data_IF_994543186302
#
_entry.id   IF_994543186302
#
_cell.length_a   1.000
_cell.length_b   1.000
_cell.length_c   1.000
_cell.angle_alpha   90.00
_cell.angle_beta   90.00
_cell.angle_gamma   90.00
#
_symmetry.space_group_name_H-M   'P 1'
#
loop_
_entity.id
_entity.type
_entity.pdbx_description
1 polymer ?
#
# COMPACT_ATOMS: atom_id res chain seq x y z
N UNK A 1 -26.08 43.20 -29.67
CA UNK A 1 -25.01 42.01 -30.22
C UNK A 1 -23.83 41.97 -29.46
N UNK A 2 -22.93 42.74 -29.22
CA UNK A 2 -21.23 42.54 -28.89
C UNK A 2 -21.55 42.67 -27.08
N UNK A 3 -22.37 42.37 -26.80
CA UNK A 3 -22.75 41.97 -24.83
C UNK A 3 -23.16 40.82 -24.79
N UNK A 4 -24.20 39.87 -25.97
CA UNK A 4 -24.28 38.77 -25.61
C UNK A 4 -23.25 37.51 -25.99
N UNK A 5 -22.42 38.22 -27.11
CA UNK A 5 -21.29 37.19 -27.57
C UNK A 5 -20.42 36.95 -26.05
N UNK A 6 -19.74 38.62 -25.30
CA UNK A 6 -18.82 38.50 -24.16
C UNK A 6 -19.68 37.77 -23.11
N UNK A 7 -21.20 37.66 -22.85
CA UNK A 7 -21.53 36.72 -22.07
C UNK A 7 -21.47 35.31 -22.43
N UNK A 8 -21.45 34.62 -23.65
CA UNK A 8 -21.18 33.28 -24.19
C UNK A 8 -20.03 33.06 -23.91
N UNK A 9 -18.89 33.96 -24.09
CA UNK A 9 -18.02 33.96 -23.81
C UNK A 9 -17.23 33.57 -22.60
N UNK A 10 -17.74 34.22 -21.41
CA UNK A 10 -17.31 33.66 -20.33
C UNK A 10 -18.43 32.70 -19.64
N UNK A 11 -18.93 32.25 -20.22
CA UNK A 11 -20.40 30.92 -19.75
C UNK A 11 -19.44 29.68 -20.42
N UNK A 12 -19.16 29.84 -21.44
CA UNK A 12 -18.09 28.76 -22.34
C UNK A 12 -16.73 28.61 -21.37
N UNK A 13 -15.72 29.60 -20.94
CA UNK A 13 -14.75 29.62 -20.24
C UNK A 13 -15.20 29.12 -18.72
N UNK A 14 -16.04 29.17 -18.54
CA UNK A 14 -16.46 28.84 -17.13
C UNK A 14 -16.68 27.28 -16.95
N UNK A 15 -17.92 26.49 -17.97
CA UNK A 15 -17.40 25.60 -18.78
C UNK A 15 -16.66 24.55 -18.82
N UNK A 16 -15.73 25.44 -19.56
CA UNK A 16 -14.66 24.48 -19.87
C UNK A 16 -13.27 24.40 -18.62
N UNK A 17 -13.62 25.66 -17.68
CA UNK A 17 -12.75 25.04 -16.18
C UNK A 17 -13.45 23.88 -15.74
N UNK A 18 -14.94 24.04 -15.89
CA UNK A 18 -15.56 22.71 -14.94
C UNK A 18 -15.23 21.32 -15.40
N UNK A 19 -15.17 20.86 -16.41
CA UNK A 19 -14.06 20.30 -17.59
C UNK A 19 -12.96 20.34 -16.22
N UNK A 20 -13.30 19.63 -15.20
CA UNK A 20 -12.07 19.06 -14.54
C UNK A 20 -11.79 17.41 -15.35
N UNK A 21 -10.47 17.56 -15.22
CA UNK A 21 -9.75 16.16 -15.75
C UNK A 21 -10.37 15.18 -14.46
N UNK A 22 -11.72 14.62 -14.39
CA UNK A 22 -11.87 13.58 -13.37
C UNK A 22 -10.82 12.49 -14.10
N UNK A 23 -9.42 12.71 -13.65
CA UNK A 23 -8.78 11.51 -13.62
C UNK A 23 -9.46 10.28 -13.18
N UNK A 24 -10.05 9.39 -14.30
CA UNK A 24 -10.54 8.19 -13.99
C UNK A 24 -10.19 7.37 -12.41
N UNK A 25 -11.18 7.17 -11.41
CA UNK A 25 -10.92 7.35 -9.97
C UNK A 25 -10.16 5.77 -9.64
N UNK A 26 -9.11 5.49 -9.95
CA UNK A 26 -8.34 4.14 -10.11
C UNK A 26 -8.09 3.73 -8.83
N UNK A 27 -8.41 2.73 -8.46
CA UNK A 27 -8.52 1.87 -6.95
C UNK A 27 -6.72 1.50 -6.05
N UNK A 28 -6.24 1.85 -5.70
CA UNK A 28 -5.55 1.93 -5.34
C UNK A 28 -4.80 0.73 -4.42
N UNK A 29 -3.62 -0.19 -4.44
CA UNK A 29 -3.43 -1.42 -3.65
C UNK A 29 -2.03 -1.09 -3.56
N UNK A 30 -1.62 -1.44 -1.97
CA UNK A 30 -0.37 -1.01 -1.63
C UNK A 30 -0.17 -2.54 -1.03
N UNK A 31 0.53 -2.95 -0.88
CA UNK A 31 1.42 -4.20 -0.52
C UNK A 31 3.04 -3.57 -0.23
N UNK A 32 3.62 -4.35 0.59
CA UNK A 32 5.02 -4.40 1.26
C UNK A 32 5.62 -4.25 2.67
N UNK A 33 6.41 -3.77 2.94
CA UNK A 33 6.82 -3.00 4.59
C UNK A 33 6.74 -1.89 5.00
N UNK A 34 7.15 -1.46 6.42
CA UNK A 34 6.97 -0.54 6.90
C UNK A 34 7.19 1.04 6.01
N UNK A 35 7.92 1.10 4.66
CA UNK A 35 8.03 1.87 3.86
C UNK A 35 6.45 2.55 3.33
N UNK A 36 6.06 1.71 2.94
CA UNK A 36 4.54 1.35 2.63
C UNK A 36 3.27 1.53 3.80
N UNK A 37 3.42 1.08 5.09
CA UNK A 37 2.95 0.44 5.72
C UNK A 37 1.55 1.68 6.80
N UNK A 38 0.01 2.34 6.54
CA UNK A 38 -0.02 3.09 7.48
C UNK A 38 -1.03 3.11 8.60
N UNK A 39 -0.17 1.42 8.88
CA UNK A 39 -1.12 1.24 10.34
C UNK A 39 -1.83 0.13 10.63
N UNK A 40 -1.93 -1.05 9.66
CA UNK A 40 -1.88 -2.47 9.92
C UNK A 40 -1.34 -2.68 11.29
N UNK A 41 -0.37 -2.64 11.45
CA UNK A 41 0.81 -3.29 12.54
C UNK A 41 0.02 -2.65 13.62
N UNK A 42 -0.72 -1.48 13.65
CA UNK A 42 -1.20 -0.74 15.32
C UNK A 42 -2.60 -1.94 15.76
N UNK A 43 -2.81 -2.59 14.98
CA UNK A 43 -4.03 -3.50 15.43
C UNK A 43 -3.79 -5.14 15.57
N UNK A 44 -2.04 -5.34 15.91
CA UNK A 44 -1.10 -6.33 15.91
C UNK A 44 -0.53 -6.54 17.13
N UNK A 45 -0.43 -7.70 17.78
CA UNK A 45 0.44 -7.62 18.64
C UNK A 45 2.02 -8.01 18.60
N UNK A 46 2.49 -6.85 18.13
CA UNK A 46 3.84 -6.38 17.64
C UNK A 46 4.33 -5.71 17.88
N UNK A 47 5.60 -5.56 18.01
CA UNK A 47 6.71 -3.88 18.01
C UNK A 47 7.17 -3.46 17.45
N UNK A 48 7.04 -4.04 16.04
CA UNK A 48 6.87 -3.35 14.80
C UNK A 48 5.81 -2.24 15.05
N UNK A 49 5.44 -1.07 15.56
CA UNK A 49 4.56 -0.35 15.52
C UNK A 49 5.08 1.03 15.65
N UNK A 50 4.29 2.71 14.90
CA UNK A 50 4.23 3.32 14.56
C UNK A 50 3.37 4.18 15.36
N UNK A 51 2.99 3.85 16.57
CA UNK A 51 1.50 4.40 17.13
C UNK A 51 2.01 5.06 18.29
N UNK A 52 3.30 6.07 18.57
CA UNK A 52 3.68 6.49 19.34
C UNK A 52 4.65 8.02 18.91
N UNK A 53 4.80 8.99 19.61
CA UNK A 53 5.89 9.97 19.27
C UNK A 53 7.55 9.00 18.67
N UNK A 54 7.88 9.59 18.07
CA UNK A 54 8.09 10.69 16.78
C UNK A 54 7.00 10.74 15.46
N UNK A 55 6.28 9.66 15.58
CA UNK A 55 5.56 9.21 14.28
C UNK A 55 4.79 9.95 14.18
N UNK A 56 4.35 10.81 12.67
CA UNK A 56 2.95 11.57 12.99
C UNK A 56 3.17 13.29 13.81
N UNK A 57 4.35 13.43 13.92
CA UNK A 57 4.30 14.77 14.56
C UNK A 57 4.13 16.15 13.54
N UNK A 58 4.54 16.01 11.74
CA UNK A 58 4.65 16.72 10.66
C UNK A 58 3.41 16.44 10.04
N UNK A 59 2.43 14.96 10.38
CA UNK A 59 1.24 14.96 9.67
C UNK A 59 0.32 16.07 10.61
N UNK A 60 -1.25 16.16 9.29
CA UNK A 60 -1.91 17.48 9.56
C UNK A 60 -2.57 17.33 11.19
N UNK A 61 -2.96 16.49 11.82
CA UNK A 61 -3.10 15.98 13.05
C UNK A 61 -2.28 16.04 14.14
N UNK A 62 -0.89 15.90 13.95
CA UNK A 62 0.05 15.83 14.59
C UNK A 62 -0.14 14.75 15.82
N UNK A 63 -0.79 13.69 15.25
CA UNK A 63 -1.01 12.59 16.16
C UNK A 63 0.11 11.24 14.97
N UNK A 64 0.22 10.35 16.69
CA UNK A 64 0.62 9.45 15.63
C UNK A 64 -0.76 8.72 14.48
N UNK A 65 0.06 8.33 13.32
CA UNK A 65 -1.24 7.58 12.36
C UNK A 65 -0.66 6.44 12.01
N UNK A 66 0.85 5.46 12.60
CA UNK A 66 1.08 4.25 11.97
C UNK A 66 2.18 4.15 11.11
N UNK A 67 1.88 5.76 10.34
CA UNK A 67 2.95 5.65 9.16
C UNK A 67 4.51 5.83 10.08
N UNK A 68 5.76 4.84 9.29
CA UNK A 68 6.76 5.00 9.68
C UNK A 68 7.36 6.63 9.27
N UNK A 69 6.87 7.50 9.57
CA UNK A 69 7.17 8.73 9.17
C UNK A 69 6.93 9.80 10.17
N UNK A 70 7.34 10.82 10.18
CA UNK A 70 6.97 12.15 11.26
C UNK A 70 5.84 12.99 10.42
N UNK A 71 5.81 12.21 8.92
CA UNK A 71 3.98 12.34 8.27
C UNK A 71 3.65 11.62 7.40
N UNK A 72 3.21 11.92 5.96
CA UNK A 72 2.58 11.12 5.08
C UNK A 72 4.17 10.16 4.67
N UNK A 73 3.84 9.22 4.15
CA UNK A 73 4.57 8.36 3.33
C UNK A 73 4.05 7.93 2.05
N UNK A 74 5.13 7.60 1.38
CA UNK A 74 4.75 7.25 -0.36
C UNK A 74 3.43 6.70 -0.70
N UNK A 75 2.42 5.93 -0.04
CA UNK A 75 1.04 5.97 -0.64
C UNK A 75 0.34 6.75 -0.61
N UNK A 76 0.52 8.10 0.40
CA UNK A 76 -0.42 9.27 0.62
C UNK A 76 -0.05 10.16 -0.67
N UNK A 77 1.31 10.42 -0.86
CA UNK A 77 1.43 10.80 -2.13
C UNK A 77 0.93 10.76 -3.06
N UNK A 78 1.12 9.16 -3.62
CA UNK A 78 0.67 8.42 -4.55
C UNK A 78 -0.88 8.67 -4.62
N UNK A 79 -1.80 8.92 -3.62
CA UNK A 79 -3.40 8.58 -3.41
C UNK A 79 -3.56 10.39 -3.76
N UNK A 80 -2.37 11.53 -2.93
CA UNK A 80 -3.20 13.12 -3.55
C UNK A 80 -2.85 12.96 -5.02
N UNK A 81 -1.71 12.64 -5.65
CA UNK A 81 -1.52 12.74 -7.07
C UNK A 81 -2.28 11.73 -8.32
N UNK A 82 -2.98 10.73 -7.18
CA UNK A 82 -4.40 10.26 -8.29
C UNK A 82 -5.82 11.12 -8.11
N UNK A 83 -5.82 12.38 -7.23
CA UNK A 83 -7.12 12.82 -6.82
C UNK A 83 -7.74 12.18 -5.63
N UNK A 84 -7.66 11.34 -5.27
CA UNK A 84 -7.97 10.17 -4.28
C UNK A 84 -7.97 9.99 -2.74
N UNK A 85 -8.99 9.44 -2.35
CA UNK A 85 -8.43 10.18 -0.41
C UNK A 85 -8.05 8.94 0.01
N UNK A 86 -6.34 9.05 0.95
CA UNK A 86 -5.36 8.06 1.12
C UNK A 86 -6.56 6.72 1.44
N UNK A 87 -5.80 5.76 1.01
CA UNK A 87 -6.06 4.47 0.71
C UNK A 87 -6.10 4.08 2.86
N UNK A 88 -6.72 3.32 3.14
CA UNK A 88 -6.98 2.63 4.70
C UNK A 88 -6.12 1.50 4.89
N UNK A 89 -5.48 1.00 5.83
CA UNK A 89 -4.83 -0.27 6.52
C UNK A 89 -6.37 -1.18 6.07
N UNK A 90 -5.95 -1.98 5.56
CA UNK A 90 -6.80 -3.34 5.20
C UNK A 90 -7.58 -3.57 7.15
N UNK A 91 -6.40 -3.63 7.90
CA UNK A 91 -7.09 -4.18 9.03
C UNK A 91 -7.77 -2.87 9.58
N UNK A 92 -8.52 -1.78 9.77
CA UNK A 92 -8.98 -0.90 9.91
C UNK A 92 -10.41 -1.40 9.82
N UNK A 93 -11.15 -0.64 10.58
CA UNK A 93 -12.76 -1.11 10.76
C UNK A 93 -13.47 0.03 10.15
N UNK A 94 -12.45 1.12 9.89
CA UNK A 94 -13.28 2.25 8.95
C UNK A 94 -13.33 1.26 7.22
N UNK A 95 -12.31 0.86 6.96
CA UNK A 95 -12.47 0.48 5.96
C UNK A 95 -13.74 -0.18 5.20
N UNK A 96 -14.82 0.65 5.05
CA UNK A 96 -16.30 -0.52 4.40
C UNK A 96 -17.05 0.58 3.93
N UNK A 97 -18.08 -0.66 3.30
CA UNK A 97 -18.25 0.46 2.04
C UNK A 97 -18.17 0.76 1.17
N UNK A 98 -17.87 2.48 0.33
CA UNK A 98 -17.73 2.68 -0.67
C UNK A 98 -16.18 3.50 -0.48
N UNK A 99 -15.74 3.23 0.91
CA UNK A 99 -13.95 3.16 1.52
C UNK A 99 -13.37 1.95 0.34
N UNK A 100 -14.02 0.66 0.49
CA UNK A 100 -13.62 -0.15 -0.44
C UNK A 100 -13.05 -0.17 -1.80
N UNK A 101 -14.00 1.46 -2.19
CA UNK A 101 -13.94 1.58 -3.92
C UNK A 101 -12.22 2.22 -4.11
N UNK A 102 -11.98 2.92 -3.23
CA UNK A 102 -10.74 3.57 -3.16
C UNK A 102 -9.65 2.60 -3.16
N UNK A 103 -9.38 1.52 -2.84
CA UNK A 103 -8.31 0.51 -2.24
C UNK A 103 -8.12 0.41 -1.22
N UNK A 104 -6.76 -0.58 -0.84
CA UNK A 104 -6.84 -0.88 0.37
C UNK A 104 -5.30 -0.76 0.74
N UNK A 105 -4.35 -0.84 1.61
CA UNK A 105 -3.24 -0.60 2.25
C UNK A 105 -3.22 -1.91 3.46
N UNK A 106 -2.31 -3.21 2.78
CA UNK A 106 -1.70 -4.62 3.14
C UNK A 106 -0.57 -4.06 3.54
N UNK A 107 0.40 -3.43 3.54
CA UNK A 107 1.77 -3.43 4.05
C UNK A 107 1.46 -3.73 5.20
N UNK A 108 2.71 -4.41 5.75
CA UNK A 108 3.18 -4.63 7.58
C UNK A 108 4.69 -3.85 7.84
N UNK A 109 4.90 -3.64 8.95
CA UNK A 109 5.86 -3.02 9.26
C UNK A 109 7.14 -4.50 9.47
N UNK A 110 8.61 -4.47 9.07
CA UNK A 110 9.37 -5.22 10.24
C UNK A 110 9.32 -6.53 8.81
N UNK A 111 8.44 -6.97 7.83
CA UNK A 111 8.42 -8.16 6.94
C UNK A 111 9.61 -7.90 5.46
N UNK A 112 10.16 -8.75 5.26
CA UNK A 112 10.73 -9.05 3.99
C UNK A 112 10.09 -10.23 3.19
N UNK A 113 10.87 -10.11 1.81
CA UNK A 113 10.88 -11.42 1.00
C UNK A 113 10.61 -12.68 1.79
N UNK A 114 11.63 -12.89 2.33
CA UNK A 114 11.42 -14.14 3.18
C UNK A 114 10.73 -14.00 4.08
N UNK A 115 9.87 -15.43 4.10
CA UNK A 115 9.02 -15.70 5.32
C UNK A 115 9.65 -15.45 6.91
N UNK A 116 11.28 -15.74 7.29
CA UNK A 116 11.87 -15.75 8.07
C UNK A 116 12.39 -14.42 8.24
N UNK A 117 12.54 -13.70 7.53
CA UNK A 117 12.98 -12.00 7.75
C UNK A 117 12.07 -11.06 8.68
N UNK A 118 11.96 -10.75 9.98
CA UNK A 118 11.41 -10.00 10.74
C UNK A 118 10.82 -10.56 12.05
N UNK A 119 10.98 -12.15 11.99
CA UNK A 119 10.83 -12.88 12.82
C UNK A 119 10.92 -12.20 14.88
N UNK A 120 11.48 -11.25 14.95
CA UNK A 120 11.80 -10.90 16.27
C UNK A 120 10.68 -9.71 16.38
N UNK A 121 9.91 -9.24 15.62
CA UNK A 121 8.77 -8.59 15.68
C UNK A 121 7.57 -9.19 16.09
N UNK A 122 7.59 -10.50 16.16
CA UNK A 122 6.56 -11.56 16.87
C UNK A 122 5.41 -11.68 15.98
N UNK A 123 4.41 -10.90 15.64
CA UNK A 123 3.22 -10.65 14.53
C UNK A 123 3.43 -9.78 13.56
N UNK A 124 3.73 -9.83 12.80
CA UNK A 124 3.60 -9.60 11.35
C UNK A 124 3.16 -10.03 9.93
N UNK A 125 2.53 -9.34 9.44
CA UNK A 125 1.42 -9.76 7.79
C UNK A 125 2.59 -9.89 7.29
N UNK A 126 3.28 -10.94 6.90
CA UNK A 126 3.91 -11.55 5.60
C UNK A 126 3.71 -11.55 4.44
N UNK A 127 4.19 -11.32 3.29
CA UNK A 127 3.81 -11.26 2.08
C UNK A 127 2.70 -12.35 1.72
N UNK A 128 2.84 -13.45 2.01
CA UNK A 128 1.77 -14.44 1.52
C UNK A 128 0.12 -14.14 2.23
N UNK A 129 0.44 -13.47 3.78
CA UNK A 129 -0.89 -13.15 4.47
C UNK A 129 -1.50 -12.09 3.89
N UNK A 130 -0.62 -10.94 3.19
CA UNK A 130 -0.80 -9.25 2.58
C UNK A 130 -1.90 -10.13 1.32
N UNK A 131 -1.39 -11.02 0.57
CA UNK A 131 -2.36 -11.36 -0.64
C UNK A 131 -3.74 -11.70 -0.14
N UNK A 132 -3.44 -13.39 0.75
CA UNK A 132 -4.63 -13.96 1.24
C UNK A 132 -5.76 -12.77 1.82
N UNK A 133 -5.49 -11.52 2.05
CA UNK A 133 -6.12 -10.53 2.63
C UNK A 133 -6.58 -9.71 1.22
N UNK A 134 -6.19 -9.83 0.54
CA UNK A 134 -6.11 -9.09 -0.84
C UNK A 134 -7.49 -10.07 -1.42
N UNK A 135 -7.07 -11.05 -0.97
CA UNK A 135 -8.41 -11.90 -1.80
C UNK A 135 -9.63 -11.89 -0.79
N UNK A 136 -9.72 -11.48 0.31
CA UNK A 136 -10.32 -11.65 1.51
C UNK A 136 -11.14 -10.14 0.97
N UNK A 137 -10.24 -8.83 0.57
CA UNK A 137 -10.91 -7.94 0.62
C UNK A 137 -11.85 -7.63 -0.90
N UNK A 138 -11.24 -8.54 -2.02
CA UNK A 138 -11.73 -8.86 -3.29
C UNK A 138 -13.28 -9.45 -3.01
N UNK A 139 -13.41 -10.45 -1.78
CA UNK A 139 -14.82 -11.32 -1.74
C UNK A 139 -16.08 -9.96 -0.96
N UNK A 140 -15.19 -9.01 -0.43
CA UNK A 140 -15.66 -8.20 0.30
C UNK A 140 -16.23 -6.74 -0.87
N UNK A 141 -15.17 -6.70 -1.33
CA UNK A 141 -15.81 -5.62 -2.72
C UNK A 141 -16.83 -6.24 -3.80
N UNK A 142 -16.62 -7.71 -3.85
CA UNK A 142 -17.35 -8.21 -4.72
C UNK A 142 -18.66 -8.37 -4.04
N UNK A 143 -19.42 -8.30 -2.70
CA UNK A 143 -20.14 -8.78 -2.07
C UNK A 143 -20.90 -7.11 -2.13
N UNK A 144 -20.13 -5.83 -2.76
CA UNK A 144 -20.49 -4.24 -2.79
C UNK A 144 -21.16 -4.43 -4.16
N UNK A 145 -20.43 -4.71 -4.82
CA UNK A 145 -20.61 -3.72 -6.09
C UNK A 145 -20.98 -5.22 -7.19
N UNK A 146 -20.77 -6.49 -6.66
CA UNK A 146 -20.58 -7.45 -7.74
C UNK A 146 -19.70 -8.01 -8.18
N UNK A 147 -19.57 -9.23 -9.10
CA UNK A 147 -17.92 -9.43 -9.36
C UNK A 147 -17.49 -9.14 -10.40
N UNK A 148 -18.04 -9.08 -11.38
CA UNK A 148 -17.61 -8.36 -12.90
C UNK A 148 -16.96 -6.73 -12.72
N UNK A 149 -17.85 -6.17 -11.56
CA UNK A 149 -17.48 -5.04 -11.09
C UNK A 149 -16.31 -4.68 -10.63
N UNK A 150 -16.25 -5.57 -9.54
CA UNK A 150 -14.77 -6.29 -8.83
C UNK A 150 -13.70 -6.74 -9.81
N UNK A 151 -14.03 -7.21 -10.75
CA UNK A 151 -12.96 -7.72 -11.60
C UNK A 151 -12.49 -6.47 -12.28
N UNK A 152 -13.08 -5.93 -13.10
CA UNK A 152 -12.95 -4.31 -13.74
C UNK A 152 -12.08 -3.65 -12.89
N UNK A 153 -12.51 -3.31 -11.87
CA UNK A 153 -11.78 -2.33 -10.64
C UNK A 153 -10.42 -2.61 -10.21
N UNK A 154 -10.06 -4.53 -10.25
CA UNK A 154 -9.00 -4.36 -9.60
C UNK A 154 -8.17 -4.34 -10.90
N UNK A 155 -8.45 -5.10 -12.01
CA UNK A 155 -7.33 -4.97 -13.19
C UNK A 155 -7.18 -3.93 -13.42
N UNK A 156 -8.03 -2.55 -13.37
CA UNK A 156 -7.50 -1.07 -13.53
C UNK A 156 -7.05 -0.44 -12.57
N UNK A 157 -6.93 -0.87 -11.52
CA UNK A 157 -6.13 -0.43 -10.19
C UNK A 157 -4.50 -0.19 -10.00
N UNK A 158 -4.00 0.20 -9.46
CA UNK A 158 -2.92 0.96 -9.41
C UNK A 158 -2.47 -0.02 -8.21
N UNK A 159 -1.30 -0.37 -8.65
CA UNK A 159 -0.69 -1.99 -7.46
C UNK A 159 0.88 -1.16 -6.93
N UNK A 160 0.93 -0.72 -5.95
CA UNK A 160 2.63 -0.69 -4.91
C UNK A 160 2.68 -1.94 -4.39
N UNK A 161 4.25 -1.92 -4.76
CA UNK A 161 4.84 -3.28 -3.96
C UNK A 161 5.88 -2.84 -3.89
N UNK A 162 6.65 -2.97 -1.89
CA UNK A 162 8.25 -2.34 -1.31
C UNK A 162 8.30 -3.71 -0.56
N UNK A 163 9.21 -4.22 -1.20
CA UNK A 163 9.87 -5.39 -0.28
C UNK A 163 11.07 -5.44 -0.39
N UNK A 164 12.11 -6.22 0.33
CA UNK A 164 13.30 -6.19 0.25
C UNK A 164 14.37 -5.59 1.40
N UNK A 165 14.60 -4.83 1.82
CA UNK A 165 14.83 -3.85 2.32
C UNK A 165 15.60 -4.35 3.79
N UNK A 166 14.33 -4.60 4.79
CA UNK A 166 14.60 -5.80 5.62
C UNK A 166 15.45 -7.00 5.79
N UNK A 167 15.12 -7.95 4.37
CA UNK A 167 15.94 -9.10 3.94
C UNK A 167 17.48 -8.91 3.97
N UNK A 168 18.09 -7.28 3.60
CA UNK A 168 19.50 -7.31 3.83
C UNK A 168 20.18 -6.44 5.26
N UNK A 169 18.89 -5.97 5.91
CA UNK A 169 19.22 -4.81 7.20
C UNK A 169 19.37 -6.05 8.08
N UNK A 170 18.02 -6.77 8.24
CA UNK A 170 18.28 -8.15 9.13
C UNK A 170 18.91 -8.96 9.04
N UNK A 171 20.11 -9.37 7.84
CA UNK A 171 20.96 -10.66 7.81
C UNK A 171 22.23 -10.04 7.19
N UNK A 172 22.55 -8.78 7.13
CA UNK A 172 23.89 -7.89 6.43
C UNK A 172 24.44 -7.22 6.69
N UNK A 173 23.85 -6.34 7.76
CA UNK A 173 24.02 -4.97 8.12
C UNK A 173 23.76 -5.03 9.73
N UNK A 174 22.67 -5.22 10.23
CA UNK A 174 22.37 -4.77 11.10
C UNK A 174 23.12 -5.87 12.37
N UNK A 175 23.11 -7.25 12.04
CA UNK A 175 23.33 -8.69 12.63
C UNK A 175 24.61 -8.96 12.74
N UNK A 176 25.12 -9.02 13.15
CA UNK A 176 26.71 -9.71 12.54
C UNK A 176 26.58 -11.24 12.74
N UNK A 177 27.45 -11.50 12.07
CA UNK A 177 27.32 -13.30 11.62
C UNK A 177 26.08 -14.05 11.60
N UNK A 178 24.33 -13.16 11.36
CA UNK A 178 23.44 -13.75 11.04
C UNK A 178 23.71 -15.44 10.29
N UNK A 179 22.44 -15.67 10.76
CA UNK A 179 22.53 -17.18 10.22
C UNK A 179 22.54 -17.13 8.40
N UNK A 180 22.17 -16.23 7.63
CA UNK A 180 22.31 -15.71 6.46
C UNK A 180 23.45 -15.62 5.80
N UNK A 181 24.10 -14.57 6.46
CA UNK A 181 25.61 -14.15 6.37
C UNK A 181 26.33 -15.04 6.19
N UNK A 182 26.10 -16.23 7.23
CA UNK A 182 27.15 -17.69 6.97
C UNK A 182 26.44 -18.64 6.30
N UNK A 183 25.44 -18.40 5.75
CA UNK A 183 25.07 -19.07 4.58
C UNK A 183 25.59 -18.83 3.14
N UNK A 184 25.44 -17.60 2.73
CA UNK A 184 25.81 -17.22 1.10
C UNK A 184 26.03 -15.74 1.60
N UNK A 185 27.61 -15.64 0.52
CA UNK A 185 28.26 -14.65 0.03
C UNK A 185 26.90 -13.73 -0.56
N UNK A 186 27.17 -12.13 -0.25
CA UNK A 186 26.21 -11.27 -0.64
C UNK A 186 25.66 -10.87 -2.17
N UNK A 187 26.59 -11.87 -3.62
CA UNK A 187 25.77 -11.72 -4.40
C UNK A 187 25.30 -13.00 -5.18
N UNK A 188 25.35 -14.10 -4.16
CA UNK A 188 24.41 -15.61 -3.87
C UNK A 188 22.88 -15.05 -3.54
N UNK A 189 22.79 -14.64 -2.37
CA UNK A 189 21.90 -14.07 -1.52
C UNK A 189 20.98 -13.35 -2.27
N UNK A 190 21.31 -12.38 -3.22
CA UNK A 190 20.83 -11.35 -3.71
C UNK A 190 20.00 -12.28 -5.03
N UNK A 191 20.70 -13.16 -6.00
CA UNK A 191 20.06 -14.06 -6.53
C UNK A 191 19.03 -15.32 -6.32
N UNK A 192 19.16 -15.31 -4.98
CA UNK A 192 18.28 -16.01 -3.99
C UNK A 192 17.11 -15.23 -3.86
N UNK A 193 16.96 -14.00 -3.33
CA UNK A 193 15.93 -12.96 -3.06
C UNK A 193 15.13 -12.84 -4.04
N UNK A 194 15.95 -12.72 -5.46
CA UNK A 194 15.03 -12.64 -6.82
C UNK A 194 14.65 -13.45 -7.19
N UNK A 195 15.27 -15.08 -6.95
CA UNK A 195 14.52 -16.32 -6.87
C UNK A 195 12.71 -16.00 -6.34
N UNK A 196 13.29 -15.94 -4.77
CA UNK A 196 12.29 -15.92 -3.43
C UNK A 196 10.67 -14.66 -4.50
N UNK A 197 11.20 -13.84 -4.53
CA UNK A 197 10.62 -12.27 -4.61
C UNK A 197 9.22 -12.79 -6.14
N UNK A 198 10.02 -13.69 -7.54
CA UNK A 198 9.53 -14.14 -8.67
C UNK A 198 8.87 -15.16 -8.16
N UNK A 199 8.89 -16.43 -7.07
CA UNK A 199 7.77 -17.59 -6.70
C UNK A 199 6.98 -16.46 -6.00
N UNK A 200 7.15 -15.38 -4.82
CA UNK A 200 5.29 -14.63 -4.59
C UNK A 200 4.99 -14.26 -5.51
N UNK A 201 5.30 -13.59 -7.10
CA UNK A 201 4.16 -12.69 -7.50
C UNK A 201 3.95 -13.68 -8.76
N UNK A 202 4.44 -14.87 -9.11
CA UNK A 202 4.03 -16.13 -9.69
C UNK A 202 2.83 -16.54 -9.37
N UNK A 203 2.72 -17.08 -7.54
CA UNK A 203 1.53 -17.65 -6.94
C UNK A 203 0.80 -16.55 -7.05
N UNK A 204 0.91 -15.46 -7.04
CA UNK A 204 -0.19 -13.94 -7.16
C UNK A 204 -0.70 -14.40 -8.31
N UNK A 205 0.22 -14.49 -9.43
CA UNK A 205 -0.86 -14.60 -10.62
C UNK A 205 -1.43 -15.53 -10.73
N UNK A 206 -1.65 -16.80 -9.92
CA UNK A 206 -2.31 -18.13 -10.41
C UNK A 206 -3.61 -18.36 -9.12
N UNK A 207 -3.38 -17.03 -7.98
CA UNK A 207 -4.89 -16.56 -7.16
C UNK A 207 -5.14 -16.35 -7.50
N UNK A 208 -5.32 -15.13 -8.15
CA UNK A 208 -5.94 -13.77 -9.11
C UNK A 208 -6.93 -14.10 -10.47
N UNK A 209 -6.66 -15.17 -11.16
CA UNK A 209 -6.92 -15.49 -12.27
C UNK A 209 -8.47 -16.15 -12.27
#
# INVERSE_FOLDING_TARGET
>A
MASSLAIFGVLMIMALGMLSYEAEARAFFVFGDSLVDNGNNNYLATTARADSPPYGIDYPTGRPTGRFSNGMNIPDFISQQLGAEPTLPYLSPELTGQKLLVGANFASAGIGILNDTGIQFINIIRMTRQFDYFQQYQQRLSSLIGPQRTKQLVNQALVLLTVGGNDFVNNYYLVPFSARSRQFALPDYVKYLISELRKLLLVTNSRLG
#
